data_IF_051517762159
#
_entry.id   IF_051517762159
#
_cell.length_a   1.000
_cell.length_b   1.000
_cell.length_c   1.000
_cell.angle_alpha   90.00
_cell.angle_beta   90.00
_cell.angle_gamma   90.00
#
_symmetry.space_group_name_H-M   'P 1'
#
loop_
_entity.id
_entity.type
_entity.pdbx_description
1 polymer ?
#
# COMPACT_ATOMS: atom_id res chain seq x y z
N UNK A 1 -38.34 23.84 -2.09
CA UNK A 1 -37.37 21.91 -1.87
C UNK A 1 -36.50 21.88 -2.34
N UNK A 2 -36.63 21.51 -3.58
CA UNK A 2 -35.77 21.31 -4.84
C UNK A 2 -34.54 21.88 -5.01
N UNK A 3 -34.64 23.65 -4.92
CA UNK A 3 -33.37 24.36 -5.34
C UNK A 3 -32.57 24.21 -4.25
N UNK A 4 -32.78 23.93 -2.75
CA UNK A 4 -32.07 24.12 -1.62
C UNK A 4 -31.02 22.73 -1.57
N UNK A 5 -32.07 21.70 -2.38
CA UNK A 5 -31.16 20.40 -2.32
C UNK A 5 -30.12 20.14 -3.32
N UNK A 6 -30.20 21.41 -4.93
CA UNK A 6 -29.08 21.08 -5.70
C UNK A 6 -27.67 22.01 -5.06
N UNK A 7 -28.33 23.31 -4.37
CA UNK A 7 -27.25 23.86 -3.86
C UNK A 7 -26.13 23.37 -2.81
N UNK A 8 -26.92 22.96 -1.95
CA UNK A 8 -25.86 21.68 -1.29
C UNK A 8 -25.15 20.63 -1.56
N UNK A 9 -26.24 19.73 -2.75
CA UNK A 9 -25.19 18.74 -3.29
C UNK A 9 -23.66 19.44 -4.25
N UNK A 10 -24.39 20.74 -4.83
CA UNK A 10 -22.93 21.33 -5.46
C UNK A 10 -21.75 22.01 -4.60
N UNK A 11 -21.98 22.14 -3.29
CA UNK A 11 -21.13 22.67 -2.05
C UNK A 11 -20.19 21.32 -1.58
N UNK A 12 -20.87 20.23 -1.37
CA UNK A 12 -20.59 18.99 -0.90
C UNK A 12 -19.44 18.24 -2.23
N UNK A 13 -20.08 18.56 -3.44
CA UNK A 13 -18.78 18.28 -4.62
C UNK A 13 -17.88 19.12 -4.50
N UNK A 14 -17.77 20.26 -4.44
CA UNK A 14 -16.97 21.11 -4.28
C UNK A 14 -15.86 20.99 -3.02
N UNK A 15 -16.12 20.86 -2.24
CA UNK A 15 -15.57 20.34 -0.76
C UNK A 15 -14.96 18.94 -1.22
N UNK A 16 -15.61 17.99 -1.95
CA UNK A 16 -15.22 16.39 -1.76
C UNK A 16 -14.12 17.11 -2.65
N UNK A 17 -14.29 17.58 -4.05
CA UNK A 17 -12.80 17.90 -5.25
C UNK A 17 -11.73 19.09 -4.24
N UNK A 18 -11.90 19.63 -3.54
CA UNK A 18 -10.98 20.61 -2.92
C UNK A 18 -10.30 20.12 -1.82
N UNK A 19 -10.79 18.98 -1.38
CA UNK A 19 -9.85 17.85 -0.26
C UNK A 19 -9.08 16.81 -1.52
N UNK A 20 -9.73 16.44 -2.34
CA UNK A 20 -9.13 15.48 -2.78
C UNK A 20 -7.86 16.08 -3.59
N UNK A 21 -8.14 17.80 -4.33
CA UNK A 21 -6.68 18.23 -5.07
C UNK A 21 -5.66 18.62 -3.63
N UNK A 22 -6.34 18.86 -2.68
CA UNK A 22 -5.27 19.27 -1.88
C UNK A 22 -4.35 17.62 -0.86
N UNK A 23 -4.88 16.40 -1.67
CA UNK A 23 -4.76 15.08 -1.22
C UNK A 23 -5.45 14.65 -0.14
N UNK A 24 -6.32 14.85 0.32
CA UNK A 24 -7.01 14.26 1.21
C UNK A 24 -7.69 13.02 1.22
N UNK A 25 -7.84 11.40 1.34
CA UNK A 25 -8.36 10.63 0.30
C UNK A 25 -8.63 9.73 1.62
N UNK A 26 -10.16 8.85 1.96
CA UNK A 26 -10.07 8.00 2.58
C UNK A 26 -9.54 6.82 2.12
N UNK A 27 -8.83 5.98 3.22
CA UNK A 27 -8.30 4.91 3.50
C UNK A 27 -9.32 3.89 3.62
N UNK A 28 -9.87 2.98 2.92
CA UNK A 28 -11.07 2.24 2.90
C UNK A 28 -10.47 0.57 3.00
N UNK A 29 -9.09 0.56 3.02
CA UNK A 29 -8.68 -0.45 3.15
C UNK A 29 -7.89 -1.27 4.77
N UNK A 30 -8.00 -2.30 5.16
CA UNK A 30 -7.49 -2.73 6.41
C UNK A 30 -6.12 -3.13 6.81
N UNK A 31 -5.16 -2.33 5.63
CA UNK A 31 -4.29 -2.45 5.30
C UNK A 31 -3.75 -1.28 6.69
N UNK A 32 -4.12 -0.32 6.74
CA UNK A 32 -4.17 0.24 8.13
C UNK A 32 -5.64 1.37 8.39
N UNK A 33 -5.40 1.58 10.02
CA UNK A 33 -6.44 2.24 10.20
C UNK A 33 -7.63 2.88 9.27
N UNK A 34 -8.90 2.66 9.20
CA UNK A 34 -9.73 3.22 8.32
C UNK A 34 -9.81 4.92 8.67
N UNK A 35 -9.93 5.76 7.51
CA UNK A 35 -9.91 7.07 8.19
C UNK A 35 -9.34 7.94 7.08
N UNK A 36 -9.42 9.14 7.08
CA UNK A 36 -8.96 9.95 6.23
C UNK A 36 -6.97 10.46 6.29
N UNK A 37 -7.02 10.53 5.54
CA UNK A 37 -5.45 10.48 5.36
C UNK A 37 -4.88 11.97 4.70
N UNK A 38 -3.88 12.38 4.45
CA UNK A 38 -3.59 13.42 3.66
C UNK A 38 -2.13 12.71 3.32
N UNK A 39 -2.02 12.93 1.86
CA UNK A 39 -0.84 12.93 1.08
C UNK A 39 -0.32 13.97 0.63
N UNK A 40 1.36 13.62 0.49
CA UNK A 40 1.80 15.31 0.75
C UNK A 40 2.96 13.91 -0.47
N UNK A 41 3.04 14.98 -1.47
CA UNK A 41 3.67 15.19 -2.65
C UNK A 41 5.65 15.50 -2.00
N UNK A 42 6.15 14.43 -2.34
CA UNK A 42 7.63 14.30 -2.18
C UNK A 42 8.51 13.08 -3.18
N UNK A 43 10.02 13.64 -2.91
CA UNK A 43 10.95 13.18 -3.73
C UNK A 43 11.45 12.09 -2.54
N UNK A 44 11.64 12.26 -1.24
CA UNK A 44 12.81 11.84 -0.33
C UNK A 44 11.88 11.20 0.53
N UNK A 45 12.08 9.64 0.47
CA UNK A 45 11.98 8.38 1.47
C UNK A 45 12.47 7.71 2.23
N UNK A 46 12.50 7.20 3.07
CA UNK A 46 13.37 6.77 4.27
C UNK A 46 12.67 5.37 4.74
N UNK A 47 13.29 4.62 5.19
CA UNK A 47 12.55 3.26 6.31
C UNK A 47 12.14 4.36 7.34
N UNK A 48 10.85 3.64 7.40
CA UNK A 48 9.69 3.71 7.94
C UNK A 48 8.51 5.02 8.23
N UNK A 49 8.71 5.54 6.83
CA UNK A 49 8.00 6.39 6.05
C UNK A 49 6.71 5.92 5.32
N UNK A 50 5.46 6.11 6.07
CA UNK A 50 4.05 5.83 5.49
C UNK A 50 3.98 6.49 4.28
N UNK A 51 3.79 5.64 3.31
CA UNK A 51 3.73 6.24 1.62
C UNK A 51 2.34 4.98 1.43
N UNK A 52 2.14 6.48 -0.14
CA UNK A 52 0.87 5.76 -1.07
C UNK A 52 1.64 5.32 -2.17
N UNK A 53 1.69 4.49 -2.92
CA UNK A 53 2.14 3.93 -4.13
C UNK A 53 0.92 2.59 -5.06
N UNK A 54 1.71 3.10 -6.29
CA UNK A 54 0.47 2.24 -7.57
C UNK A 54 2.00 0.88 -7.95
N UNK A 55 1.70 -0.38 -7.14
CA UNK A 55 2.36 -1.51 -7.73
C UNK A 55 2.09 -1.65 -9.18
N UNK A 56 3.24 -2.02 -9.99
CA UNK A 56 3.19 -2.42 -11.20
C UNK A 56 2.54 -3.20 -11.61
N UNK A 57 2.22 -3.60 -12.41
CA UNK A 57 0.94 -4.13 -14.09
C UNK A 57 2.10 -5.78 -13.75
N UNK A 58 1.48 -6.62 -12.97
CA UNK A 58 2.14 -8.00 -12.97
C UNK A 58 1.28 -9.11 -12.85
N UNK A 59 1.71 -10.42 -13.07
CA UNK A 59 0.58 -11.65 -13.00
C UNK A 59 0.05 -11.95 -11.53
N UNK A 60 1.18 -10.96 -10.18
CA UNK A 60 0.81 -11.40 -9.06
C UNK A 60 -0.12 -10.52 -8.46
N UNK A 61 0.00 -9.63 -8.88
CA UNK A 61 -1.67 -8.54 -8.68
C UNK A 61 -2.22 -8.69 -9.24
N UNK A 62 -2.28 -9.14 -10.74
CA UNK A 62 -3.98 -9.36 -11.66
C UNK A 62 -4.61 -10.55 -10.69
N UNK A 63 -3.84 -11.61 -10.29
CA UNK A 63 -4.52 -12.65 -9.31
C UNK A 63 -5.00 -12.11 -7.72
N UNK A 64 -3.88 -11.35 -7.23
CA UNK A 64 -4.44 -10.27 -6.17
C UNK A 64 -5.91 -9.65 -6.47
N UNK A 65 -5.94 -8.89 -7.37
CA UNK A 65 -6.83 -8.41 -7.82
C UNK A 65 -8.03 -9.55 -7.85
N UNK A 66 -8.33 -10.31 -8.67
CA UNK A 66 -9.15 -11.68 -8.65
C UNK A 66 -9.44 -12.54 -7.59
N UNK A 67 -8.92 -12.22 -6.62
CA UNK A 67 -8.40 -12.72 -5.60
C UNK A 67 -9.06 -11.72 -4.80
N UNK A 68 -9.17 -10.51 -4.85
CA UNK A 68 -9.90 -10.12 -4.03
C UNK A 68 -9.00 -9.13 -2.96
N UNK A 69 -7.60 -9.82 -2.82
CA UNK A 69 -6.35 -9.56 -1.63
C UNK A 69 -6.29 -7.61 -1.99
N UNK A 70 -6.34 -7.46 -3.45
CA UNK A 70 -6.80 -5.88 -3.58
C UNK A 70 -7.67 -5.19 -4.25
N UNK A 71 -8.07 -4.05 -4.14
CA UNK A 71 -9.48 -3.68 -4.59
C UNK A 71 -8.99 -3.29 -6.11
N UNK A 72 -9.88 -3.19 -6.85
CA UNK A 72 -9.58 -2.41 -8.12
C UNK A 72 -10.10 -0.68 -7.86
N UNK A 73 -8.97 0.08 -8.79
CA UNK A 73 -9.13 1.72 -9.10
C UNK A 73 -8.12 2.04 -9.79
N UNK A 74 -7.75 3.29 -9.69
CA UNK A 74 -6.82 4.04 -10.51
C UNK A 74 -5.64 3.70 -10.94
N UNK A 75 -4.66 2.51 -10.01
CA UNK A 75 -3.66 2.36 -10.44
C UNK A 75 -3.49 1.87 -12.39
N UNK A 76 -2.23 1.80 -12.58
CA UNK A 76 -1.84 1.26 -14.14
C UNK A 76 -2.26 -0.56 -14.08
N UNK A 77 -2.01 -0.82 -12.94
CA UNK A 77 -2.24 -2.04 -12.82
C UNK A 77 -3.65 -2.56 -12.05
N UNK A 78 -4.28 -2.00 -12.49
CA UNK A 78 -6.16 -2.09 -12.02
C UNK A 78 -5.96 -1.78 -10.59
N UNK A 79 -5.07 -1.77 -9.69
CA UNK A 79 -5.49 -1.56 -8.27
C UNK A 79 -6.00 -0.29 -7.79
N UNK A 80 -6.33 -0.35 -6.70
CA UNK A 80 -6.59 1.22 -5.68
C UNK A 80 -4.80 1.55 -5.81
N UNK A 81 -4.53 3.00 -4.92
CA UNK A 81 -3.56 2.87 -4.29
C UNK A 81 -3.46 2.19 -2.95
N UNK A 82 -2.16 2.01 -2.72
CA UNK A 82 -2.00 0.75 -1.63
C UNK A 82 -1.22 1.90 -0.32
N UNK A 83 -1.46 1.64 0.44
CA UNK A 83 -0.79 2.33 1.68
C UNK A 83 -0.12 1.23 2.52
N UNK A 84 1.11 1.95 2.35
CA UNK A 84 2.33 0.73 3.42
C UNK A 84 3.53 1.34 4.06
N UNK A 85 3.92 0.88 4.50
CA UNK A 85 5.20 1.52 5.50
C UNK A 85 7.00 0.79 4.69
N UNK A 86 7.26 1.92 4.91
CA UNK A 86 8.82 1.15 4.24
C UNK A 86 9.45 0.52 5.23
N UNK A 87 9.88 -0.65 4.52
CA UNK A 87 10.62 -1.16 6.02
C UNK A 87 12.00 -1.70 5.43
N UNK A 88 12.35 -1.72 4.30
CA UNK A 88 13.55 -2.22 3.36
C UNK A 88 13.85 -0.69 2.19
N UNK A 89 15.04 -0.64 2.18
CA UNK A 89 15.99 0.48 1.38
C UNK A 89 16.93 0.07 1.03
N UNK A 90 17.81 0.56 -0.44
CA UNK A 90 18.73 0.25 -1.17
C UNK A 90 19.68 -0.82 -0.54
N UNK A 91 20.34 -1.32 -0.66
CA UNK A 91 21.51 -2.30 0.10
C UNK A 91 21.01 -3.19 1.03
N UNK A 92 19.58 -3.17 1.56
CA UNK A 92 19.04 -4.56 2.60
C UNK A 92 18.65 -5.36 1.47
N UNK A 93 19.57 -6.80 1.82
CA UNK A 93 19.16 -7.96 1.64
C UNK A 93 17.76 -8.60 2.34
N UNK A 94 16.84 -9.22 1.56
CA UNK A 94 15.72 -9.25 1.65
C UNK A 94 15.39 -10.89 1.70
N UNK A 95 15.31 -11.82 3.17
CA UNK A 95 14.72 -13.26 2.54
C UNK A 95 13.21 -14.03 3.39
N UNK A 96 12.76 -14.85 2.62
CA UNK A 96 11.14 -14.77 3.09
C UNK A 96 10.71 -16.55 3.76
N UNK A 97 11.99 -16.93 4.48
CA UNK A 97 11.94 -18.44 5.12
C UNK A 97 10.89 -18.51 6.20
N UNK A 98 9.87 -18.81 5.62
CA UNK A 98 8.49 -18.45 6.40
C UNK A 98 8.46 -17.31 7.78
N UNK A 99 9.43 -16.31 7.35
CA UNK A 99 9.40 -14.79 8.20
C UNK A 99 10.43 -14.25 7.35
N UNK A 100 9.87 -12.90 6.84
CA UNK A 100 10.60 -11.95 6.52
C UNK A 100 12.25 -11.43 7.15
N UNK A 101 13.00 -12.02 6.96
CA UNK A 101 14.51 -11.80 7.59
C UNK A 101 14.98 -10.29 6.59
N UNK A 102 15.42 -9.65 7.23
CA UNK A 102 16.43 -8.12 6.62
C UNK A 102 17.81 -8.06 7.21
N UNK A 103 18.68 -8.27 6.20
CA UNK A 103 20.46 -8.06 6.53
C UNK A 103 20.63 -9.29 7.13
N UNK A 104 19.70 -10.95 6.95
CA UNK A 104 20.15 -11.87 7.87
C UNK A 104 19.26 -11.73 9.38
N UNK A 105 19.11 -10.62 9.77
CA UNK A 105 17.76 -10.89 10.98
C UNK A 105 16.62 -10.87 10.75
N UNK A 106 15.48 -11.36 11.87
CA UNK A 106 14.36 -11.88 11.34
C UNK A 106 13.20 -10.87 11.96
N UNK A 107 12.33 -10.11 10.72
CA UNK A 107 11.49 -9.34 11.57
C UNK A 107 10.23 -9.78 12.15
N UNK A 108 10.77 -10.66 13.48
CA UNK A 108 9.53 -11.49 14.14
C UNK A 108 7.65 -11.38 13.53
N UNK A 109 7.03 -10.05 13.32
CA UNK A 109 5.72 -9.71 13.28
C UNK A 109 5.37 -10.29 11.69
N UNK A 110 6.06 -10.52 10.95
CA UNK A 110 6.05 -9.70 9.49
C UNK A 110 6.77 -11.53 9.13
N UNK A 111 5.05 -12.80 9.01
CA UNK A 111 5.24 -13.72 9.02
C UNK A 111 4.98 -13.97 7.34
N UNK A 112 5.48 -14.65 6.77
CA UNK A 112 5.23 -15.25 5.38
C UNK A 112 4.42 -16.02 5.35
N UNK A 113 3.86 -16.07 4.43
CA UNK A 113 2.01 -17.46 4.35
C UNK A 113 2.49 -18.07 3.21
N UNK A 114 2.52 -19.05 3.01
CA UNK A 114 2.58 -20.22 1.72
C UNK A 114 0.68 -20.48 1.06
N UNK A 115 -0.11 -20.48 1.85
CA UNK A 115 -1.67 -20.38 1.20
C UNK A 115 -2.05 -18.97 2.16
N UNK A 116 -3.27 -18.49 1.30
CA UNK A 116 -4.72 -18.02 2.20
C UNK A 116 -5.18 -18.43 3.15
N UNK A 117 -6.39 -17.75 3.70
CA UNK A 117 -7.68 -18.19 4.24
C UNK A 117 -8.44 -19.67 3.34
N UNK A 118 -7.99 -19.68 2.48
CA UNK A 118 -9.04 -20.56 2.00
C UNK A 118 -8.43 -21.50 1.03
N UNK A 119 -7.01 -21.58 1.34
CA UNK A 119 -6.07 -22.74 1.55
C UNK A 119 -5.64 -22.72 -0.15
N UNK A 120 -5.09 -21.58 -0.66
CA UNK A 120 -4.58 -20.85 -1.90
C UNK A 120 -3.76 -20.40 -2.05
N UNK A 121 -2.77 -21.35 -2.80
CA UNK A 121 -1.42 -20.96 -2.71
C UNK A 121 -0.79 -19.30 -3.07
N UNK A 122 -0.45 -18.73 -2.84
CA UNK A 122 0.12 -17.43 -2.31
C UNK A 122 1.69 -17.69 -2.72
N UNK A 123 2.45 -16.02 -3.45
CA UNK A 123 3.18 -15.95 -4.44
C UNK A 123 4.40 -16.26 -3.20
N UNK A 124 5.93 -17.04 -3.55
CA UNK A 124 6.86 -16.77 -2.87
C UNK A 124 7.99 -16.72 -3.59
N UNK A 125 8.63 -15.71 -2.79
CA UNK A 125 9.40 -14.81 -3.60
C UNK A 125 10.90 -15.43 -3.08
N UNK A 126 12.02 -15.51 -3.65
CA UNK A 126 13.65 -15.76 -3.68
C UNK A 126 13.97 -14.41 -2.75
N UNK A 127 15.04 -15.19 -1.98
CA UNK A 127 16.08 -13.93 -1.58
C UNK A 127 16.40 -12.72 -2.51
N UNK A 128 16.53 -11.68 -2.22
CA UNK A 128 17.17 -10.48 -3.17
C UNK A 128 17.49 -9.17 -2.41
N UNK A 129 18.73 -8.67 -3.06
CA UNK A 129 18.86 -7.21 -2.17
C UNK A 129 18.64 -5.83 -3.47
N UNK A 130 17.67 -5.36 -2.49
CA UNK A 130 17.02 -3.81 -3.34
C UNK A 130 18.03 -2.99 -3.95
N UNK A 131 17.89 -3.15 -4.92
CA UNK A 131 18.84 -1.65 -5.94
C UNK A 131 18.32 -0.22 -5.13
N UNK A 132 19.12 0.65 -6.33
CA UNK A 132 18.46 1.81 -6.08
C UNK A 132 17.43 2.19 -6.28
N UNK A 133 17.00 3.06 -5.96
CA UNK A 133 15.61 3.75 -5.70
C UNK A 133 14.31 2.26 -5.83
N UNK A 134 15.17 1.12 -5.11
CA UNK A 134 13.51 0.66 -4.75
C UNK A 134 13.70 0.28 -3.22
N UNK A 135 12.53 0.49 -2.90
CA UNK A 135 11.96 0.22 -1.38
C UNK A 135 10.60 -1.30 -1.36
N UNK A 136 10.68 -2.14 -0.49
CA UNK A 136 10.19 -3.00 0.52
C UNK A 136 9.54 -2.49 1.54
N UNK A 137 8.00 -2.70 0.85
CA UNK A 137 7.08 -2.03 1.55
C UNK A 137 5.89 -3.06 2.53
N UNK A 138 5.80 -3.20 3.86
CA UNK A 138 4.57 -3.89 4.49
C UNK A 138 3.82 -3.08 5.58
N UNK A 139 2.61 -3.58 6.31
CA UNK A 139 1.82 -2.95 6.90
C UNK A 139 2.46 -3.71 8.06
N UNK A 140 2.93 -2.65 8.95
CA UNK A 140 2.87 -3.15 10.03
C UNK A 140 2.24 -2.60 11.49
N UNK A 141 0.47 -2.04 10.74
CA UNK A 141 -0.59 -2.47 11.32
C UNK A 141 -1.45 -3.24 11.58
N UNK A 142 -1.24 -4.44 10.27
CA UNK A 142 -2.12 -5.40 9.95
C UNK A 142 -1.00 -6.62 9.20
N UNK A 143 -0.01 -6.66 9.99
CA UNK A 143 1.41 -7.60 9.61
C UNK A 143 0.77 -9.11 9.12
N UNK A 144 -0.76 -9.87 9.47
CA UNK A 144 -1.03 -11.01 9.19
C UNK A 144 -1.83 -10.85 8.04
N UNK A 145 -2.54 -9.88 7.95
CA UNK A 145 -3.72 -9.34 6.69
C UNK A 145 -3.30 -9.14 5.81
N UNK A 146 -2.11 -8.69 5.26
CA UNK A 146 -1.43 -8.00 4.62
C UNK A 146 -0.98 -8.25 3.56
N UNK A 147 -2.06 -8.05 2.24
CA UNK A 147 -1.03 -8.70 0.89
C UNK A 147 -0.33 -6.85 0.28
N UNK A 148 1.37 -7.25 0.44
CA UNK A 148 2.30 -6.60 0.23
C UNK A 148 3.44 -6.85 -0.04
N UNK A 149 4.69 -6.04 -0.06
CA UNK A 149 6.02 -6.43 -0.96
C UNK A 149 6.53 -8.14 -0.23
N UNK A 150 5.80 -8.44 0.54
CA UNK A 150 5.93 -10.37 0.68
C UNK A 150 6.07 -11.24 -0.53
N UNK A 151 4.68 -10.66 -1.03
CA UNK A 151 4.04 -10.99 -2.32
C UNK A 151 4.55 -10.99 -3.99
N UNK A 152 4.82 -9.24 -3.99
CA UNK A 152 4.93 -8.75 -5.35
C UNK A 152 6.33 -8.26 -5.12
N UNK A 153 7.46 -8.23 -4.24
CA UNK A 153 8.53 -7.43 -4.13
C UNK A 153 8.70 -6.12 -3.84
N UNK A 154 10.26 -5.72 -4.80
CA UNK A 154 10.40 -4.14 -4.51
C UNK A 154 9.58 -3.59 -5.38
N UNK A 155 9.56 -2.03 -4.71
CA UNK A 155 8.60 -1.40 -5.44
C UNK A 155 9.76 0.28 -5.65
N UNK A 156 9.81 0.36 -7.27
CA UNK A 156 10.32 1.35 -8.02
C UNK A 156 9.75 2.74 -6.72
N UNK A 157 10.93 3.59 -6.66
CA UNK A 157 10.30 5.04 -6.33
C UNK A 157 9.54 5.64 -6.80
N UNK A 158 9.55 5.28 -8.59
CA UNK A 158 8.32 5.88 -9.29
C UNK A 158 7.13 5.63 -9.14
N UNK A 159 7.28 4.75 -8.50
CA UNK A 159 5.60 4.03 -8.41
C UNK A 159 4.95 4.66 -6.92
N UNK A 160 5.68 5.38 -6.18
CA UNK A 160 5.13 6.13 -5.18
C UNK A 160 4.61 7.42 -5.23
N UNK A 161 3.56 8.05 -4.84
CA UNK A 161 2.81 8.98 -5.16
C UNK A 161 2.92 9.75 -4.10
N UNK A 162 3.49 9.76 -3.05
CA UNK A 162 3.78 10.81 -1.95
C UNK A 162 3.89 9.84 -0.34
N UNK A 163 3.83 10.86 0.47
CA UNK A 163 3.86 10.47 2.34
C UNK A 163 2.26 10.54 2.28
N UNK A 164 1.42 9.40 3.40
CA UNK A 164 0.56 9.41 3.88
C UNK A 164 0.89 9.53 5.39
N UNK A 165 -0.21 10.83 5.84
CA UNK A 165 -0.18 11.37 6.97
C UNK A 165 -1.68 10.95 7.66
N UNK A 166 -1.99 10.23 8.77
CA UNK A 166 -2.98 10.01 9.08
C UNK A 166 -3.61 11.23 9.65
N UNK A 167 -4.87 11.92 9.24
CA UNK A 167 -5.37 13.07 9.96
C UNK A 167 -6.57 12.54 11.08
N UNK A 168 -7.36 12.02 10.73
CA UNK A 168 -8.47 11.21 11.41
C UNK A 168 -8.59 9.57 11.79
N UNK A 169 -8.38 8.91 12.35
CA UNK A 169 -9.00 7.95 11.80
C UNK A 169 -10.06 7.02 12.58
N UNK A 170 -10.48 6.09 12.50
CA UNK A 170 -11.86 5.05 13.36
C UNK A 170 -11.81 3.35 13.04
#
# INVERSE_FOLDING_TARGET
MKTCSFMLGGLLLSLALGLYITGYRLNLTHSYPLGLYQFSKTNQYQQGDLVVFCPPPSAVIEQALKREYLKYGTCKSGSTPLIKKIMGISGDHLSFDGVVRKNGKPLARFLVHSADSHHRKLPQLKAFTLTDDEFFMMSDYAPKNSFDSRYFGAIQKNAIQGKAVPIFTF
#
